data_IF_305472512374
#
_entry.id   IF_305472512374
#
_cell.length_a   1.000
_cell.length_b   1.000
_cell.length_c   1.000
_cell.angle_alpha   90.00
_cell.angle_beta   90.00
_cell.angle_gamma   90.00
#
_symmetry.space_group_name_H-M   'P 1'
#
loop_
_entity.id
_entity.type
_entity.pdbx_description
1 polymer ?
#
# COMPACT_ATOMS: atom_id res chain seq x y z
N UNK A 1 2.65 36.79 -38.10
CA UNK A 1 3.17 36.59 -37.44
C UNK A 1 2.99 36.44 -36.23
N UNK A 2 1.86 35.43 -35.79
CA UNK A 2 1.66 35.17 -34.30
C UNK A 2 2.51 33.90 -33.49
N UNK A 3 3.72 34.82 -32.83
CA UNK A 3 4.73 33.47 -31.70
C UNK A 3 3.90 33.17 -30.81
N UNK A 4 4.17 31.57 -30.54
CA UNK A 4 3.63 30.60 -29.54
C UNK A 4 4.25 31.02 -28.44
N UNK A 5 3.14 31.38 -27.02
CA UNK A 5 3.80 31.62 -26.30
C UNK A 5 4.71 29.90 -25.33
N UNK A 6 5.94 30.59 -24.26
CA UNK A 6 6.20 29.29 -24.06
C UNK A 6 5.38 28.08 -23.20
N UNK A 7 5.29 27.09 -23.78
CA UNK A 7 4.75 25.91 -22.45
C UNK A 7 5.40 26.01 -21.17
N UNK A 8 4.94 26.75 -20.05
CA UNK A 8 5.45 25.98 -19.34
C UNK A 8 5.29 24.36 -18.73
N UNK A 9 6.58 23.97 -18.31
CA UNK A 9 6.43 22.43 -18.08
C UNK A 9 6.27 22.98 -16.21
N UNK A 10 4.87 22.83 -16.14
CA UNK A 10 4.66 22.61 -14.50
C UNK A 10 5.76 21.47 -13.89
N UNK A 11 6.35 21.69 -13.14
CA UNK A 11 7.19 20.73 -12.17
C UNK A 11 6.06 19.80 -11.36
N UNK A 12 6.55 18.01 -11.11
CA UNK A 12 5.94 17.62 -10.54
C UNK A 12 5.56 18.32 -8.95
N UNK A 13 4.88 17.97 -8.10
CA UNK A 13 4.68 18.69 -6.84
C UNK A 13 5.73 18.08 -5.87
N UNK A 14 6.25 18.49 -4.91
CA UNK A 14 7.26 18.26 -4.43
C UNK A 14 5.87 17.34 -3.37
N UNK A 15 6.80 16.11 -3.03
CA UNK A 15 5.98 15.20 -1.99
C UNK A 15 5.82 15.55 -0.95
N UNK A 16 5.05 15.66 0.12
CA UNK A 16 4.58 16.27 1.32
C UNK A 16 6.06 15.29 2.10
N UNK A 17 6.26 16.09 3.02
CA UNK A 17 7.05 15.20 4.05
C UNK A 17 6.43 14.26 4.59
N UNK A 18 7.14 13.46 5.10
CA UNK A 18 6.67 11.80 5.64
C UNK A 18 5.98 12.21 7.49
N UNK A 19 4.70 12.26 6.84
CA UNK A 19 3.61 12.22 8.15
C UNK A 19 3.90 11.27 9.55
N UNK A 20 5.12 11.67 10.42
CA UNK A 20 4.92 11.33 11.61
C UNK A 20 4.13 11.37 12.08
N UNK A 21 3.26 10.13 12.13
CA UNK A 21 2.35 9.27 12.53
C UNK A 21 2.45 8.48 13.93
N UNK A 22 2.25 9.57 14.45
CA UNK A 22 3.02 9.16 16.33
C UNK A 22 1.84 8.49 17.03
N UNK A 23 0.58 7.96 16.85
CA UNK A 23 -0.76 7.32 17.19
C UNK A 23 -0.67 6.37 15.84
N UNK A 24 -0.54 4.47 16.37
CA UNK A 24 -1.18 3.82 15.64
C UNK A 24 -2.78 3.74 15.92
N UNK A 25 -3.47 3.75 14.95
CA UNK A 25 -4.88 3.66 15.43
C UNK A 25 -5.64 1.97 15.74
N UNK A 26 -4.39 1.01 15.69
CA UNK A 26 -4.50 -0.30 15.44
C UNK A 26 -4.50 -0.71 17.12
N UNK A 27 -3.78 0.29 18.40
CA UNK A 27 -3.98 -0.24 19.40
C UNK A 27 -2.54 -0.92 19.53
N UNK A 28 -1.63 -0.27 19.03
CA UNK A 28 -0.05 -1.41 19.29
C UNK A 28 0.64 -0.64 19.65
N UNK A 29 1.02 -0.20 20.67
CA UNK A 29 2.10 0.80 21.47
C UNK A 29 3.66 0.92 20.43
N UNK A 30 4.59 1.66 20.49
CA UNK A 30 6.00 1.64 19.88
C UNK A 30 5.92 0.33 20.28
N UNK A 31 6.58 -0.46 21.01
CA UNK A 31 7.49 -1.58 21.75
C UNK A 31 6.80 -2.84 20.77
N UNK A 32 5.54 -2.83 20.99
CA UNK A 32 4.82 -3.88 20.13
C UNK A 32 5.02 -3.53 18.81
N UNK A 33 5.14 -2.86 18.33
CA UNK A 33 5.15 -2.16 16.91
C UNK A 33 6.73 -2.74 16.34
N UNK A 34 7.76 -2.11 17.27
CA UNK A 34 9.28 -2.41 16.99
C UNK A 34 9.18 -4.21 16.96
N UNK A 35 8.55 -5.03 17.79
CA UNK A 35 8.82 -6.37 17.81
C UNK A 35 7.94 -6.93 16.54
N UNK A 36 6.85 -6.36 16.28
CA UNK A 36 6.28 -6.71 14.91
C UNK A 36 7.66 -6.29 13.50
N UNK A 37 8.36 -5.62 13.70
CA UNK A 37 9.11 -4.82 12.58
C UNK A 37 10.72 -5.94 13.07
N UNK A 38 10.61 -6.00 14.19
CA UNK A 38 11.77 -7.11 14.14
C UNK A 38 11.37 -8.57 13.51
N UNK A 39 10.51 -9.08 14.01
CA UNK A 39 9.90 -10.09 13.41
C UNK A 39 9.93 -10.33 11.84
N UNK A 40 9.25 -9.44 11.18
CA UNK A 40 9.47 -8.93 9.77
C UNK A 40 10.78 -8.65 9.14
N UNK A 41 12.07 -7.90 9.95
CA UNK A 41 13.15 -8.38 9.40
C UNK A 41 13.59 -9.46 9.64
N UNK A 42 13.77 -10.10 10.42
CA UNK A 42 14.16 -11.22 10.61
C UNK A 42 13.49 -12.16 9.54
N UNK A 43 12.10 -12.32 9.03
CA UNK A 43 11.95 -13.09 7.84
C UNK A 43 12.28 -12.69 6.70
N UNK A 44 12.60 -11.08 6.19
CA UNK A 44 12.85 -10.58 5.35
C UNK A 44 14.04 -10.21 5.42
N UNK A 45 15.51 -10.39 5.53
CA UNK A 45 16.55 -9.88 5.70
C UNK A 45 16.73 -9.49 4.72
N UNK A 46 16.57 -9.70 3.61
CA UNK A 46 17.28 -8.67 2.23
C UNK A 46 16.14 -7.55 2.16
N UNK A 47 15.49 -7.05 2.41
CA UNK A 47 14.44 -6.48 2.48
C UNK A 47 14.66 -5.20 3.00
N UNK A 48 14.50 -3.83 2.53
CA UNK A 48 14.28 -2.89 3.93
C UNK A 48 12.35 -2.75 4.01
N UNK A 49 12.31 -2.00 5.53
CA UNK A 49 11.11 -2.16 5.67
C UNK A 49 10.54 -0.50 5.71
N UNK A 50 9.51 -0.29 5.14
CA UNK A 50 9.23 1.06 4.93
C UNK A 50 7.54 1.08 5.34
N UNK A 51 7.46 2.07 6.38
CA UNK A 51 5.85 2.35 6.78
C UNK A 51 5.19 2.75 5.61
N UNK A 52 4.03 2.34 5.41
CA UNK A 52 3.18 3.03 4.33
C UNK A 52 2.84 3.83 4.65
N UNK A 53 2.92 5.16 3.73
CA UNK A 53 2.20 6.56 4.46
C UNK A 53 0.89 6.37 4.51
N UNK A 54 0.06 5.12 4.01
CA UNK A 54 -1.13 5.24 4.35
C UNK A 54 -1.47 3.81 5.09
N UNK A 55 -1.66 4.44 6.46
CA UNK A 55 -2.09 3.38 7.41
C UNK A 55 -3.54 3.01 7.94
N UNK A 56 -4.25 2.12 7.83
CA UNK A 56 -5.43 2.05 8.14
C UNK A 56 -5.68 1.68 9.53
N UNK A 57 -7.16 2.01 10.15
CA UNK A 57 -7.16 1.49 11.36
C UNK A 57 -6.92 -0.19 11.71
N UNK A 58 -7.72 -0.34 10.84
CA UNK A 58 -7.51 -2.14 10.78
C UNK A 58 -6.14 -3.38 11.20
N UNK A 59 -5.04 -1.91 10.93
CA UNK A 59 -4.07 -2.86 10.28
C UNK A 59 -3.29 -1.94 10.27
N UNK A 60 -1.80 -2.69 11.09
CA UNK A 60 -0.59 -1.53 10.93
C UNK A 60 0.31 -2.50 9.48
N UNK A 61 0.45 -1.39 8.28
CA UNK A 61 1.15 -1.86 6.80
C UNK A 61 2.54 -1.57 6.88
N UNK A 62 3.32 -2.27 6.51
CA UNK A 62 4.85 -1.85 5.79
C UNK A 62 5.40 -2.51 4.73
N UNK A 63 5.83 -1.86 3.69
CA UNK A 63 6.08 -2.11 2.38
C UNK A 63 7.57 -2.98 2.77
N UNK A 64 8.09 -3.93 1.85
CA UNK A 64 9.14 -4.21 1.40
C UNK A 64 9.73 -4.35 0.54
N UNK A 65 10.76 -3.76 0.35
CA UNK A 65 11.51 -3.15 -0.73
C UNK A 65 12.83 -4.24 -0.76
N UNK A 66 12.91 -4.36 -2.09
CA UNK A 66 14.83 -5.31 -1.99
C UNK A 66 16.08 -4.42 -1.48
N UNK A 67 16.84 -4.55 -0.56
CA UNK A 67 17.85 -3.69 -0.58
C UNK A 67 18.91 -3.48 -1.58
N UNK A 68 19.17 -2.00 -1.82
CA UNK A 68 20.01 -1.93 -3.15
C UNK A 68 21.33 -2.13 -3.01
N UNK A 69 22.32 -2.90 -4.00
CA UNK A 69 23.18 -3.34 -3.73
C UNK A 69 24.20 -2.11 -4.32
N UNK A 70 24.56 -1.92 -2.78
CA UNK A 70 25.68 -0.27 -2.92
C UNK A 70 26.62 -0.14 -3.71
N UNK A 71 27.52 -1.48 -4.24
CA UNK A 71 28.03 -1.57 -5.47
C UNK A 71 27.89 -1.30 -6.79
N UNK A 72 26.71 -1.36 -7.19
CA UNK A 72 25.59 -1.27 -8.37
C UNK A 72 25.55 -0.15 -8.74
N UNK A 73 24.47 0.25 -7.68
CA UNK A 73 23.18 1.39 -7.54
C UNK A 73 23.04 2.82 -7.09
N UNK A 74 24.47 3.51 -7.90
CA UNK A 74 24.62 4.67 -6.94
C UNK A 74 23.76 5.72 -7.84
N UNK A 75 22.97 5.56 -8.70
CA UNK A 75 22.65 6.48 -9.65
C UNK A 75 20.99 5.89 -9.56
N UNK A 76 20.64 4.59 -8.95
CA UNK A 76 18.46 4.41 -9.28
C UNK A 76 18.05 4.93 -8.27
N UNK A 77 16.58 5.54 -8.85
CA UNK A 77 15.66 5.53 -8.22
C UNK A 77 15.24 4.47 -7.25
N UNK A 78 14.86 4.55 -6.22
CA UNK A 78 14.53 3.93 -4.82
C UNK A 78 13.16 2.71 -5.40
N UNK A 79 14.08 1.06 -5.52
CA UNK A 79 13.48 0.21 -6.26
C UNK A 79 11.73 0.08 -5.80
N UNK A 80 11.19 -0.10 -6.27
CA UNK A 80 9.38 -0.19 -6.08
C UNK A 80 9.58 -1.68 -5.18
N UNK A 81 8.58 -1.31 -4.28
CA UNK A 81 8.33 -2.25 -3.21
C UNK A 81 7.35 -3.50 -3.94
N UNK A 82 7.96 -4.86 -3.74
CA UNK A 82 7.64 -5.98 -4.48
C UNK A 82 6.35 -6.35 -3.52
N UNK A 83 6.06 -6.54 -2.18
CA UNK A 83 5.09 -6.46 -1.56
C UNK A 83 4.95 -6.50 -0.04
N UNK A 84 3.66 -6.03 0.24
CA UNK A 84 3.07 -5.66 1.51
C UNK A 84 3.27 -6.37 2.93
N UNK A 85 3.76 -6.31 3.88
CA UNK A 85 3.12 -7.10 4.68
C UNK A 85 2.18 -6.04 6.27
N UNK A 86 1.14 -6.94 6.09
CA UNK A 86 0.29 -6.41 6.98
C UNK A 86 0.25 -7.06 8.92
N UNK A 87 0.24 -5.68 10.04
CA UNK A 87 0.01 -6.36 11.18
C UNK A 87 -1.49 -6.49 11.70
N UNK A 88 -2.01 -7.04 12.02
CA UNK A 88 -3.37 -7.05 12.37
C UNK A 88 -4.05 -7.63 13.65
N UNK A 89 -4.22 -6.71 14.62
CA UNK A 89 -4.85 -7.71 15.67
C UNK A 89 -5.79 -8.56 15.28
N UNK A 90 -6.20 -9.78 16.45
CA UNK A 90 -7.48 -11.11 16.11
C UNK A 90 -8.28 -10.52 15.30
N UNK A 91 -9.18 -9.56 16.52
CA UNK A 91 -10.37 -9.06 15.95
C UNK A 91 -10.39 -8.68 14.53
N UNK A 92 -9.71 -8.48 13.63
CA UNK A 92 -9.04 -8.04 12.24
C UNK A 92 -8.54 -8.89 11.71
N UNK A 93 -8.02 -10.17 11.98
CA UNK A 93 -7.67 -11.17 11.10
C UNK A 93 -8.60 -11.45 10.34
N UNK A 94 -7.29 -11.95 9.08
CA UNK A 94 -7.87 -12.16 8.06
C UNK A 94 -7.54 -14.26 7.74
N UNK A 95 -9.04 -14.82 7.53
CA UNK A 95 -8.84 -15.91 7.25
C UNK A 95 -7.78 -16.40 5.80
N UNK A 96 -6.88 -17.50 5.54
CA UNK A 96 -6.31 -17.74 4.40
C UNK A 96 -7.01 -17.42 3.45
N UNK A 97 -8.10 -18.55 3.94
CA UNK A 97 -9.03 -19.40 2.89
C UNK A 97 -9.74 -17.89 2.19
N UNK A 98 -10.53 -16.71 2.38
CA UNK A 98 -10.70 -15.60 2.16
C UNK A 98 -9.58 -15.04 0.67
N UNK A 99 -8.10 -14.88 1.18
CA UNK A 99 -7.41 -14.31 0.52
C UNK A 99 -7.36 -15.71 -1.15
N UNK A 100 -7.34 -16.79 -0.74
CA UNK A 100 -7.04 -17.84 -1.09
C UNK A 100 -8.90 -17.84 -2.22
N UNK A 101 -9.82 -17.40 -2.20
CA UNK A 101 -10.74 -17.44 -2.59
C UNK A 101 -11.27 -16.16 -3.65
N UNK A 102 -10.44 -15.12 -3.12
CA UNK A 102 -10.24 -13.63 -3.63
C UNK A 102 -9.31 -13.87 -4.84
N UNK A 103 -8.40 -14.61 -4.60
CA UNK A 103 -7.87 -14.82 -5.63
C UNK A 103 -7.81 -15.85 -6.63
N UNK A 104 -8.69 -16.70 -6.05
CA UNK A 104 -9.54 -17.52 -7.34
C UNK A 104 -10.37 -17.15 -7.89
N UNK A 105 -11.49 -16.24 -7.55
CA UNK A 105 -12.70 -15.39 -8.32
C UNK A 105 -12.48 -14.32 -8.95
N UNK A 106 -11.24 -13.45 -8.48
CA UNK A 106 -10.75 -12.11 -9.07
C UNK A 106 -9.44 -12.43 -10.05
N UNK A 107 -8.60 -13.25 -9.94
CA UNK A 107 -7.42 -13.69 -10.71
C UNK A 107 -6.31 -12.35 -10.05
N UNK A 108 -6.17 -11.60 -11.07
CA UNK A 108 -5.00 -10.68 -10.69
C UNK A 108 -5.32 -9.32 -10.17
N UNK A 109 -6.74 -8.95 -10.25
CA UNK A 109 -7.55 -8.09 -9.15
C UNK A 109 -7.62 -8.15 -7.53
N UNK A 110 -6.96 -9.35 -7.39
CA UNK A 110 -6.74 -9.62 -5.45
C UNK A 110 -5.52 -10.14 -5.35
N UNK A 111 -4.85 -9.54 -4.29
CA UNK A 111 -3.14 -9.69 -3.96
C UNK A 111 -3.39 -11.30 -4.39
N UNK A 112 -2.51 -11.77 -3.85
CA UNK A 112 -1.90 -13.01 -3.10
C UNK A 112 -1.82 -12.76 -1.91
N UNK A 113 -1.89 -13.53 -0.92
CA UNK A 113 -2.14 -13.52 0.30
C UNK A 113 -1.68 -15.19 1.01
N UNK A 114 -0.72 -14.39 1.96
CA UNK A 114 -0.09 -15.39 2.77
C UNK A 114 0.09 -14.84 4.23
N UNK A 115 -0.39 -16.03 5.46
CA UNK A 115 -0.41 -16.04 6.54
C UNK A 115 1.26 -16.47 6.70
N UNK A 116 1.58 -15.42 7.72
CA UNK A 116 3.26 -15.59 7.84
C UNK A 116 3.37 -16.63 9.16
N UNK A 117 2.48 -15.98 10.28
CA UNK A 117 2.29 -16.30 11.76
C UNK A 117 1.48 -15.19 12.77
N UNK A 118 1.60 -15.88 13.60
CA UNK A 118 0.71 -15.35 14.86
C UNK A 118 1.39 -14.98 15.96
N UNK A 119 1.24 -14.01 16.63
CA UNK A 119 2.64 -13.88 17.93
C UNK A 119 1.42 -12.96 18.65
N UNK A 120 2.47 -13.15 20.14
CA UNK A 120 1.96 -12.39 21.34
C UNK A 120 3.01 -11.63 21.36
N UNK A 121 2.95 -9.85 21.48
CA UNK A 121 3.74 -8.99 22.19
C UNK A 121 4.09 -9.56 23.47
N UNK A 122 5.20 -8.95 23.87
CA UNK A 122 5.74 -9.53 25.47
C UNK A 122 4.86 -9.08 26.68
N UNK A 123 4.23 -7.66 26.15
CA UNK A 123 3.72 -7.29 26.89
C UNK A 123 2.14 -7.34 27.33
N UNK A 124 1.47 -7.41 26.30
CA UNK A 124 -0.20 -7.74 25.99
C UNK A 124 -0.50 -8.96 25.56
N UNK A 125 -1.78 -9.39 26.29
CA UNK A 125 -2.20 -10.57 25.97
C UNK A 125 -3.05 -10.90 24.44
N UNK A 126 -2.67 -9.66 23.32
CA UNK A 126 -3.25 -9.52 22.36
C UNK A 126 -2.65 -10.74 21.24
N UNK A 127 -2.86 -11.22 20.73
CA UNK A 127 -2.83 -11.79 19.20
C UNK A 127 -2.88 -10.79 18.36
N UNK A 128 -1.38 -11.22 17.09
CA UNK A 128 -1.38 -10.72 16.43
C UNK A 128 -1.33 -11.67 15.03
N UNK A 129 -1.76 -11.25 13.86
CA UNK A 129 -1.64 -11.85 12.56
C UNK A 129 -0.60 -11.19 11.75
N UNK A 130 0.36 -11.61 11.45
CA UNK A 130 1.15 -11.33 10.28
C UNK A 130 0.50 -11.84 9.11
N UNK A 131 0.38 -10.88 8.17
CA UNK A 131 0.40 -11.37 6.80
C UNK A 131 1.19 -10.60 5.92
N UNK A 132 1.59 -11.56 4.49
CA UNK A 132 2.02 -10.86 3.68
C UNK A 132 1.25 -10.81 2.20
N UNK A 133 1.46 -9.91 1.55
CA UNK A 133 0.46 -9.26 0.29
C UNK A 133 0.67 -8.97 -0.79
N UNK A 134 0.92 -9.07 -1.68
CA UNK A 134 1.33 -9.09 -3.36
C UNK A 134 0.74 -7.41 -3.33
N UNK A 135 1.52 -6.37 -4.41
CA UNK A 135 0.86 -5.10 -4.32
C UNK A 135 0.28 -5.49 -5.79
N UNK A 136 -0.65 -4.81 -5.85
CA UNK A 136 -1.44 -4.65 -7.10
C UNK A 136 -1.04 -3.70 -7.55
N UNK A 137 -0.72 -3.41 -9.21
CA UNK A 137 -0.96 -2.44 -9.69
C UNK A 137 -2.16 -1.27 -10.30
N UNK A 138 -1.43 -0.10 -10.13
CA UNK A 138 -2.80 0.75 -10.07
C UNK A 138 -2.53 2.06 -9.62
N UNK A 139 -3.12 2.54 -9.18
CA UNK A 139 -3.03 4.19 -8.71
C UNK A 139 -4.49 3.78 -7.49
N UNK A 140 -4.30 4.42 -6.38
CA UNK A 140 -5.43 4.60 -5.35
C UNK A 140 -6.49 5.08 -6.05
N UNK A 141 -7.86 5.04 -5.61
CA UNK A 141 -8.58 6.11 -5.89
C UNK A 141 -8.58 7.16 -5.22
N UNK A 142 -8.11 7.36 -4.34
CA UNK A 142 -7.87 8.61 -3.23
C UNK A 142 -6.84 9.71 -3.11
N UNK A 143 -6.13 9.27 -4.36
CA UNK A 143 -4.39 9.82 -4.93
C UNK A 143 -5.52 10.68 -6.14
N UNK A 144 -6.16 9.91 -7.06
CA UNK A 144 -6.95 10.41 -8.42
C UNK A 144 -8.21 11.11 -8.09
N UNK A 145 -8.41 11.09 -7.00
CA UNK A 145 -10.16 11.79 -6.56
C UNK A 145 -9.52 13.24 -6.64
N UNK A 146 -10.40 14.10 -6.72
CA UNK A 146 -10.17 15.46 -6.31
C UNK A 146 -10.33 16.10 -5.21
N UNK A 147 -9.64 16.45 -4.39
CA UNK A 147 -10.11 16.79 -2.91
C UNK A 147 -10.64 18.79 -2.68
N UNK A 148 -10.91 18.97 -4.10
CA UNK A 148 -11.48 20.31 -3.74
C UNK A 148 -13.29 19.88 -4.26
N UNK A 149 -13.61 20.97 -3.95
CA UNK A 149 -14.70 21.10 -4.41
C UNK A 149 -15.19 21.41 -6.01
N UNK A 150 -14.33 22.14 -6.81
CA UNK A 150 -14.11 22.40 -7.63
C UNK A 150 -13.46 21.49 -8.78
N UNK A 151 -13.90 20.72 -9.81
CA UNK A 151 -13.06 19.93 -10.73
C UNK A 151 -12.63 20.74 -11.75
N UNK A 152 -11.87 20.59 -12.59
CA UNK A 152 -11.74 20.98 -14.00
C UNK A 152 -11.89 19.89 -15.26
N UNK A 153 -12.00 20.67 -15.87
CA UNK A 153 -12.33 19.33 -17.20
C UNK A 153 -11.08 18.23 -17.19
N UNK A 154 -10.20 18.42 -16.76
CA UNK A 154 -9.00 17.32 -17.16
C UNK A 154 -9.16 16.52 -16.16
N UNK A 155 -9.65 16.84 -14.88
CA UNK A 155 -10.12 15.86 -13.60
C UNK A 155 -11.11 15.17 -13.95
N UNK A 156 -12.05 15.80 -14.50
CA UNK A 156 -13.64 15.52 -14.82
C UNK A 156 -13.53 14.40 -16.00
N UNK A 157 -12.47 14.29 -16.78
CA UNK A 157 -11.96 13.15 -17.87
C UNK A 157 -11.69 11.91 -17.57
N UNK A 158 -10.45 12.48 -16.02
CA UNK A 158 -10.00 11.24 -15.52
C UNK A 158 -10.98 10.62 -14.54
N UNK A 159 -11.78 11.30 -13.80
CA UNK A 159 -12.79 10.52 -12.99
C UNK A 159 -13.74 9.41 -14.04
N UNK A 160 -14.19 9.93 -15.42
CA UNK A 160 -15.06 9.51 -16.11
C UNK A 160 -13.94 8.28 -16.39
N UNK A 161 -12.78 8.12 -17.10
CA UNK A 161 -12.13 6.87 -17.35
C UNK A 161 -12.24 6.05 -16.58
N UNK A 162 -11.95 6.39 -14.94
CA UNK A 162 -12.25 5.66 -13.40
C UNK A 162 -13.08 5.13 -13.58
N UNK A 163 -14.62 5.42 -13.82
CA UNK A 163 -15.53 5.36 -13.41
C UNK A 163 -16.07 4.08 -14.70
N UNK A 164 -15.67 4.62 -16.16
CA UNK A 164 -15.92 3.72 -16.91
C UNK A 164 -14.84 2.20 -16.88
N UNK A 165 -13.90 2.29 -16.34
CA UNK A 165 -12.81 1.16 -15.94
C UNK A 165 -13.81 0.58 -15.24
N UNK A 166 -14.63 0.77 -13.44
CA UNK A 166 -15.26 0.20 -12.36
C UNK A 166 -16.26 -0.83 -12.96
N UNK A 167 -16.95 0.24 -13.98
CA UNK A 167 -17.65 0.05 -14.80
C UNK A 167 -17.42 -1.09 -15.49
N UNK A 168 -16.72 -1.66 -16.19
CA UNK A 168 -16.21 -2.12 -17.13
C UNK A 168 -15.89 -3.88 -16.54
N UNK A 169 -15.03 -3.64 -15.12
CA UNK A 169 -14.68 -4.57 -13.93
C UNK A 169 -16.41 -5.47 -13.92
N UNK A 170 -16.60 -4.83 -12.83
CA UNK A 170 -18.53 -5.06 -12.97
C UNK A 170 -18.91 -5.83 -13.70
N UNK A 171 -18.78 -5.39 -14.99
CA UNK A 171 -19.32 -5.86 -16.03
C UNK A 171 -18.83 -6.92 -16.58
N UNK A 172 -17.76 -7.43 -16.08
CA UNK A 172 -17.41 -8.70 -16.83
C UNK A 172 -16.97 -9.74 -15.61
N UNK A 173 -17.38 -9.40 -14.13
CA UNK A 173 -17.32 -9.74 -13.04
C UNK A 173 -19.02 -10.85 -12.88
N UNK A 174 -19.98 -10.39 -13.47
CA UNK A 174 -21.13 -11.37 -13.88
C UNK A 174 -21.34 -12.16 -15.00
N UNK A 175 -20.32 -12.10 -15.83
CA UNK A 175 -20.51 -13.11 -16.99
C UNK A 175 -19.85 -14.56 -16.53
#
# INVERSE_FOLDING_TARGET
MYRRPPIFQQLPPTPPAPSTCTGSNVGLDAEELQTCFRFTRERFPEHVLEEAAWQGGCSYTTLLRVKANPVMDSSREPAEPEFVVQIRPERHAITPSIGRYAREWYADLAPEFEELDWFVPTRTIAMYQVCRMSLLPGTRLSEVLPKTSSVDVATRGRLRSVLEGLAGFHASSWE
#
